data_IF_514138569116
#
_entry.id   IF_514138569116
#
_cell.length_a   1.000
_cell.length_b   1.000
_cell.length_c   1.000
_cell.angle_alpha   90.00
_cell.angle_beta   90.00
_cell.angle_gamma   90.00
#
_symmetry.space_group_name_H-M   'P 1'
#
loop_
_entity.id
_entity.type
_entity.pdbx_description
1 polymer ?
#
# COMPACT_ATOMS: atom_id res chain seq x y z
N UNK A 1 25.21 -10.54 -1.58
CA UNK A 1 23.96 -10.43 -1.14
C UNK A 1 23.37 -9.78 -0.27
N UNK A 2 23.30 -8.76 -0.54
CA UNK A 2 22.51 -7.93 1.13
C UNK A 2 21.05 -7.59 0.86
N UNK A 3 19.93 -7.73 2.18
CA UNK A 3 18.73 -7.66 2.36
C UNK A 3 18.71 -6.17 1.98
N UNK A 4 17.56 -5.71 1.26
CA UNK A 4 17.22 -4.38 1.15
C UNK A 4 15.39 -4.50 1.36
N UNK A 5 15.28 -3.37 2.14
CA UNK A 5 13.79 -2.96 2.12
C UNK A 5 13.57 -2.01 1.51
N UNK A 6 12.34 -1.61 0.79
CA UNK A 6 12.08 -1.04 -0.47
C UNK A 6 10.40 -0.64 0.32
N UNK A 7 10.34 0.70 0.71
CA UNK A 7 8.91 1.22 1.23
C UNK A 7 8.50 2.25 -0.64
N UNK A 8 7.12 1.93 -0.86
CA UNK A 8 6.54 2.18 -1.80
C UNK A 8 5.25 3.00 -1.12
N UNK A 9 5.01 4.15 -1.61
CA UNK A 9 4.06 5.37 -1.04
C UNK A 9 2.71 4.67 -2.01
N UNK A 10 1.14 5.27 -1.39
CA UNK A 10 0.21 5.16 -1.98
C UNK A 10 0.15 5.96 -3.75
N UNK A 11 1.16 6.89 -3.52
CA UNK A 11 1.47 7.20 -4.78
C UNK A 11 1.86 6.57 -5.67
N UNK A 12 2.87 5.65 -5.35
CA UNK A 12 3.48 4.17 -6.69
C UNK A 12 2.51 3.41 -6.53
N UNK A 13 1.49 2.96 -5.85
CA UNK A 13 0.60 1.99 -5.71
C UNK A 13 -0.75 2.28 -6.20
N UNK A 14 -0.70 3.53 -7.27
CA UNK A 14 -2.28 4.48 -8.14
C UNK A 14 -2.72 3.61 -8.89
N UNK A 15 -1.83 3.53 -9.81
CA UNK A 15 -2.17 3.53 -11.17
C UNK A 15 -1.29 2.22 -11.66
N UNK A 16 -1.69 1.42 -12.98
CA UNK A 16 -1.01 0.26 -13.01
C UNK A 16 0.44 1.08 -13.70
N UNK A 17 0.66 2.66 -14.53
CA UNK A 17 1.84 2.90 -14.71
C UNK A 17 2.54 2.76 -13.81
N UNK A 18 2.38 3.53 -12.69
CA UNK A 18 3.03 3.50 -10.72
C UNK A 18 3.62 2.56 -10.58
N UNK A 19 2.71 1.74 -10.77
CA UNK A 19 3.12 -0.02 -10.08
C UNK A 19 4.23 -0.46 -10.70
N UNK A 20 4.30 -0.35 -12.77
CA UNK A 20 5.43 -0.80 -13.45
C UNK A 20 6.66 -0.43 -12.94
N UNK A 21 6.78 0.92 -12.43
CA UNK A 21 7.48 1.89 -11.68
C UNK A 21 8.29 1.00 -10.69
N UNK A 22 7.75 0.70 -9.82
CA UNK A 22 7.73 -0.04 -8.69
C UNK A 22 8.42 -0.93 -8.87
N UNK A 23 7.72 -2.45 -10.12
CA UNK A 23 7.94 -3.78 -10.06
C UNK A 23 9.50 -3.34 -10.53
N UNK A 24 9.67 -2.05 -11.59
CA UNK A 24 11.14 -2.01 -12.12
C UNK A 24 12.32 -1.82 -11.26
N UNK A 25 12.10 -0.82 -10.21
CA UNK A 25 12.80 -0.89 -9.06
C UNK A 25 13.34 -2.36 -7.92
N UNK A 26 12.04 -2.77 -8.09
CA UNK A 26 12.45 -4.18 -7.20
C UNK A 26 12.75 -5.21 -7.89
N UNK A 27 12.56 -5.11 -8.96
CA UNK A 27 13.37 -6.24 -10.31
C UNK A 27 14.79 -6.46 -10.14
N UNK A 28 15.04 -4.70 -10.33
CA UNK A 28 16.52 -4.55 -10.60
C UNK A 28 17.04 -5.19 -9.37
N UNK A 29 16.85 -4.92 -8.08
CA UNK A 29 17.67 -4.69 -6.95
C UNK A 29 17.43 -6.18 -7.01
N UNK A 30 16.42 -7.50 -7.06
CA UNK A 30 16.91 -8.77 -7.21
C UNK A 30 17.99 -9.09 -8.19
N UNK A 31 17.51 -8.56 -9.54
CA UNK A 31 18.97 -9.08 -10.58
C UNK A 31 20.18 -8.79 -10.48
N UNK A 32 20.86 -7.55 -9.58
CA UNK A 32 21.28 -7.23 -8.61
C UNK A 32 22.31 -8.28 -7.84
N UNK A 33 21.20 -9.44 -7.34
CA UNK A 33 21.56 -10.47 -6.39
C UNK A 33 21.52 -9.89 -4.93
N UNK A 34 19.85 -8.88 -5.03
CA UNK A 34 20.02 -8.68 -3.71
C UNK A 34 18.53 -9.74 -3.42
N UNK A 35 18.50 -9.94 -1.81
CA UNK A 35 17.23 -10.10 -1.52
C UNK A 35 15.84 -8.41 -1.08
N UNK A 36 14.95 -8.91 -1.56
CA UNK A 36 13.72 -7.74 -1.45
C UNK A 36 12.71 -7.96 -0.42
N UNK A 37 12.57 -7.01 0.46
CA UNK A 37 11.23 -6.91 1.47
C UNK A 37 10.38 -5.62 0.58
N UNK A 38 9.81 -5.95 0.14
CA UNK A 38 8.26 -4.77 -0.83
C UNK A 38 7.85 -4.65 0.79
N UNK A 39 7.61 -3.08 0.85
CA UNK A 39 6.66 -2.81 2.19
C UNK A 39 5.68 -1.56 0.79
N UNK A 40 4.78 -2.15 0.91
CA UNK A 40 3.56 -0.87 0.55
C UNK A 40 2.82 0.35 1.09
N UNK A 41 2.19 0.93 0.56
CA UNK A 41 1.37 1.58 1.51
C UNK A 41 -0.31 1.53 0.59
N UNK A 42 -1.62 1.96 0.85
CA UNK A 42 -2.68 1.55 0.87
C UNK A 42 -2.74 2.50 -0.78
N UNK A 43 -3.35 1.88 -2.10
CA UNK A 43 -3.23 2.96 -3.13
C UNK A 43 -4.78 3.99 -3.23
N UNK A 44 -3.80 4.87 -3.21
CA UNK A 44 -4.78 6.22 -4.11
C UNK A 44 -5.08 6.69 -2.94
N UNK A 45 -6.35 7.97 -3.26
CA UNK A 45 -6.59 8.98 -2.68
C UNK A 45 -7.80 9.09 -1.80
N UNK A 46 -8.72 9.79 -1.56
CA UNK A 46 -10.15 9.88 -0.53
C UNK A 46 -11.12 10.11 -2.66
N UNK A 47 -12.04 9.28 -2.54
CA UNK A 47 -13.21 8.92 -3.82
C UNK A 47 -12.15 7.58 -4.74
N UNK A 48 -10.88 7.33 -4.49
CA UNK A 48 -10.47 6.13 -4.79
C UNK A 48 -10.63 4.41 -4.22
N UNK A 49 -11.50 3.46 -4.88
CA UNK A 49 -11.79 2.57 -4.16
C UNK A 49 -10.48 1.47 -3.05
N UNK A 50 -10.85 1.27 -1.80
CA UNK A 50 -9.81 0.88 -1.31
C UNK A 50 -9.04 1.29 -0.36
N UNK A 51 -8.81 3.17 -1.04
CA UNK A 51 -8.30 4.08 -0.18
C UNK A 51 -8.48 4.15 0.93
N UNK A 52 -7.65 4.50 2.30
CA UNK A 52 -8.37 4.57 3.94
C UNK A 52 -8.90 5.58 3.92
N UNK A 53 -9.37 7.38 2.83
CA UNK A 53 -10.17 7.88 3.92
C UNK A 53 -11.55 7.55 2.90
N UNK A 54 -11.71 6.76 1.82
CA UNK A 54 -12.77 6.61 1.16
C UNK A 54 -13.48 5.17 2.33
N UNK A 55 -12.15 4.53 2.62
CA UNK A 55 -12.96 2.82 3.63
C UNK A 55 -13.89 3.96 4.64
N UNK A 56 -12.78 5.31 5.87
CA UNK A 56 -13.21 5.78 6.69
C UNK A 56 -14.47 6.58 6.73
N UNK A 57 -14.57 6.61 4.98
CA UNK A 57 -16.23 7.84 4.74
C UNK A 57 -17.22 7.03 4.55
N UNK A 58 -16.94 5.55 4.29
CA UNK A 58 -18.24 4.60 4.34
C UNK A 58 -18.91 4.51 5.63
N UNK A 59 -18.14 4.70 6.91
CA UNK A 59 -18.95 4.10 8.06
C UNK A 59 -18.92 5.08 9.02
N UNK A 60 -19.39 5.23 10.21
CA UNK A 60 -19.36 6.04 11.29
C UNK A 60 -18.89 5.85 11.94
N UNK A 61 -17.64 6.46 12.13
CA UNK A 61 -16.25 6.16 12.88
C UNK A 61 -16.57 6.45 14.33
N UNK A 62 -17.60 7.45 14.89
CA UNK A 62 -17.91 7.42 16.19
C UNK A 62 -18.58 6.02 16.75
N UNK A 63 -19.14 5.22 15.88
CA UNK A 63 -19.56 3.93 16.48
C UNK A 63 -18.89 2.71 16.44
N UNK A 64 -17.42 2.48 16.04
CA UNK A 64 -16.80 2.29 16.21
C UNK A 64 -15.27 2.04 17.15
N UNK A 65 -15.36 0.97 17.68
CA UNK A 65 -13.75 1.23 18.84
C UNK A 65 -12.65 1.03 17.77
N UNK A 66 -11.82 1.64 18.38
CA UNK A 66 -10.10 1.92 17.80
C UNK A 66 -9.76 0.68 16.91
N UNK A 67 -10.10 -0.68 17.35
CA UNK A 67 -9.42 -2.06 16.94
C UNK A 67 -10.11 -2.29 15.67
N UNK A 68 -11.60 -1.73 15.43
CA UNK A 68 -12.19 -1.98 14.27
C UNK A 68 -11.51 -1.02 13.32
N UNK A 69 -11.72 0.51 13.23
CA UNK A 69 -11.13 1.47 12.53
C UNK A 69 -9.98 1.04 12.32
N UNK A 70 -9.13 0.27 12.66
CA UNK A 70 -7.57 -0.42 12.48
C UNK A 70 -7.60 -1.55 11.49
N UNK A 71 -8.45 -2.41 11.80
CA UNK A 71 -8.96 -3.48 10.81
C UNK A 71 -9.51 -3.16 9.80
N UNK A 72 -10.58 -1.80 9.72
CA UNK A 72 -11.35 -1.33 8.37
C UNK A 72 -10.05 -0.86 7.43
N UNK A 73 -9.20 -0.10 8.46
CA UNK A 73 -8.27 0.51 7.36
C UNK A 73 -7.15 -0.36 7.13
N UNK A 74 -6.63 -1.22 8.02
CA UNK A 74 -5.29 -2.29 7.09
C UNK A 74 -6.35 -2.51 5.89
N UNK A 75 -7.14 -3.11 5.68
CA UNK A 75 -7.76 -3.71 4.25
C UNK A 75 -6.92 -3.32 2.70
N UNK A 76 -7.09 -1.34 2.95
CA UNK A 76 -6.45 -0.92 1.91
C UNK A 76 -4.92 -1.28 1.78
N UNK A 77 -4.32 -1.41 2.68
CA UNK A 77 -2.85 -2.04 2.87
C UNK A 77 -3.14 -3.04 2.26
N UNK A 78 -3.64 -4.28 2.79
CA UNK A 78 -3.52 -5.71 2.29
C UNK A 78 -4.20 -6.09 0.96
N UNK A 79 -5.23 -5.21 0.26
CA UNK A 79 -5.18 -5.16 -1.08
C UNK A 79 -4.39 -4.90 -1.96
N UNK A 80 -3.44 -3.62 -1.32
CA UNK A 80 -2.31 -3.29 -2.23
C UNK A 80 -0.95 -4.04 -2.85
#
# INVERSE_FOLDING_TARGET
>A
MNIIVQKFGGTSTRSRESRSNMYNNIIREVNNGNKVVAVVSAMGRYDDPYATDTLLSIVNTKQLTDEEIDRLTSIGETIS
#
